data_IF_222189079860
#
_entry.id   IF_222189079860
#
_cell.length_a   1.000
_cell.length_b   1.000
_cell.length_c   1.000
_cell.angle_alpha   90.00
_cell.angle_beta   90.00
_cell.angle_gamma   90.00
#
_symmetry.space_group_name_H-M   'P 1'
#
loop_
_entity.id
_entity.type
_entity.pdbx_description
1 polymer ?
#
# COMPACT_ATOMS: atom_id res chain seq x y z
N UNK A 1 -12.41 -4.76 -1.66
CA UNK A 1 -10.46 -4.35 -0.94
C UNK A 1 -9.54 -5.54 -1.35
N UNK A 2 -8.23 -4.80 -1.30
CA UNK A 2 -6.74 -5.62 -1.60
C UNK A 2 -5.89 -5.57 -0.16
N UNK A 3 -5.80 -6.93 0.10
CA UNK A 3 -4.71 -7.05 1.08
C UNK A 3 -3.33 -6.16 1.19
N UNK A 4 -2.59 -7.16 0.04
CA UNK A 4 -1.73 -6.83 -0.73
C UNK A 4 -1.16 -5.11 -0.56
N UNK A 5 -2.30 -4.52 -1.18
CA UNK A 5 -2.25 -3.33 -1.17
C UNK A 5 -2.11 -2.75 0.01
N UNK A 6 -3.06 -2.80 0.66
CA UNK A 6 -2.67 -2.33 2.54
C UNK A 6 -1.24 -2.37 3.18
N UNK A 7 -1.28 -3.97 3.02
CA UNK A 7 0.48 -4.25 3.49
C UNK A 7 1.26 -3.07 2.83
N UNK A 8 1.47 -2.37 1.74
CA UNK A 8 2.45 -1.60 0.97
C UNK A 8 2.30 -0.53 1.24
N UNK A 9 0.83 0.08 1.16
CA UNK A 9 0.56 0.91 2.07
C UNK A 9 0.97 1.78 3.41
N UNK A 10 0.86 0.52 3.93
CA UNK A 10 1.58 0.48 5.85
C UNK A 10 2.64 0.84 5.48
N UNK A 11 3.59 0.25 5.15
CA UNK A 11 4.78 0.09 4.92
C UNK A 11 5.37 1.31 4.62
N UNK A 12 4.80 1.53 2.94
CA UNK A 12 5.34 2.86 2.60
C UNK A 12 5.20 4.52 3.64
N UNK A 13 4.10 3.89 4.66
CA UNK A 13 3.66 5.38 5.27
C UNK A 13 4.60 5.09 7.07
N UNK A 14 5.43 4.23 7.24
CA UNK A 14 6.50 3.77 8.16
C UNK A 14 7.54 4.45 8.23
N UNK A 15 8.14 5.33 9.22
CA UNK A 15 9.85 5.64 9.06
C UNK A 15 10.44 4.78 8.42
N UNK A 16 11.29 4.85 7.70
CA UNK A 16 12.36 3.80 6.80
C UNK A 16 11.44 2.74 6.52
N UNK A 17 10.53 2.77 5.36
CA UNK A 17 9.78 1.78 4.99
C UNK A 17 9.55 0.46 5.68
N UNK A 18 9.77 0.05 7.25
CA UNK A 18 9.81 -0.99 7.77
C UNK A 18 8.74 -1.31 9.27
N UNK A 19 8.38 -2.03 9.11
CA UNK A 19 7.36 -2.61 10.17
C UNK A 19 7.40 -3.86 10.82
N UNK A 20 6.68 -4.11 11.94
CA UNK A 20 6.94 -5.44 13.01
C UNK A 20 5.62 -5.63 12.33
N UNK A 21 6.07 -7.62 12.98
CA UNK A 21 4.63 -8.19 12.11
C UNK A 21 3.45 -7.53 13.18
N UNK A 22 3.58 -7.09 14.32
CA UNK A 22 2.68 -6.93 15.55
C UNK A 22 2.40 -5.81 14.71
N UNK A 23 3.24 -4.54 14.42
CA UNK A 23 2.51 -3.25 13.70
C UNK A 23 1.95 -3.43 12.34
N UNK A 24 2.47 -4.11 11.78
CA UNK A 24 1.69 -4.66 10.19
C UNK A 24 -0.13 -4.97 10.74
N UNK A 25 0.08 -5.83 11.55
CA UNK A 25 -1.52 -6.17 11.78
C UNK A 25 -2.10 -5.50 12.28
N UNK A 26 -1.43 -4.64 13.15
CA UNK A 26 -2.58 -3.22 13.72
C UNK A 26 -2.85 -1.78 12.73
N UNK A 27 -1.80 -2.10 12.16
CA UNK A 27 -2.45 -0.55 11.01
C UNK A 27 -3.17 -1.50 10.18
N UNK A 28 -3.38 -2.52 9.62
CA UNK A 28 -4.03 -3.29 8.98
C UNK A 28 -5.15 -3.26 8.82
N UNK A 29 -5.35 -4.09 10.83
CA UNK A 29 -6.84 -3.60 10.71
C UNK A 29 -7.50 -2.23 11.17
N UNK A 30 -6.40 -1.01 11.59
CA UNK A 30 -7.47 -0.25 11.15
C UNK A 30 -7.47 0.43 10.23
N UNK A 31 -6.85 0.37 8.91
CA UNK A 31 -6.76 0.54 7.69
C UNK A 31 -8.31 -0.31 7.00
N UNK A 32 -8.78 -1.63 7.83
CA UNK A 32 -9.49 -2.57 7.06
C UNK A 32 -11.05 -1.86 7.62
N UNK A 33 -10.71 -0.65 9.09
CA UNK A 33 -11.98 -0.19 9.25
C UNK A 33 -12.16 0.97 9.09
N UNK A 34 -12.02 1.52 8.03
CA UNK A 34 -11.40 3.63 8.09
C UNK A 34 -12.83 3.16 7.50
N UNK A 35 -13.67 3.05 7.07
CA UNK A 35 -14.93 3.14 5.94
C UNK A 35 -14.87 3.15 4.35
N UNK A 36 -15.64 3.41 3.94
CA UNK A 36 -16.61 3.33 2.84
C UNK A 36 -14.81 4.05 1.80
N UNK A 37 -14.30 5.47 2.09
CA UNK A 37 -13.61 6.57 1.49
C UNK A 37 -12.04 5.61 0.99
N UNK A 38 -11.87 5.23 2.02
CA UNK A 38 -10.79 3.86 2.05
C UNK A 38 -10.71 2.94 1.37
N UNK A 39 -11.73 2.35 1.45
CA UNK A 39 -12.29 1.20 0.63
C UNK A 39 -12.57 1.21 -0.66
N UNK A 40 -12.90 2.92 -1.20
CA UNK A 40 -12.89 2.93 -2.66
C UNK A 40 -11.79 3.39 -3.60
N UNK A 41 -10.86 4.24 -2.74
CA UNK A 41 -9.47 4.37 -3.11
C UNK A 41 -9.06 3.32 -3.31
N UNK A 42 -8.80 1.79 -2.50
CA UNK A 42 -7.96 0.48 -2.67
C UNK A 42 -8.92 -0.12 -3.70
N UNK A 43 -9.84 -0.25 -3.39
CA UNK A 43 -10.51 -0.54 -5.03
C UNK A 43 -9.69 0.01 -6.60
N UNK A 44 -10.27 0.94 -6.54
CA UNK A 44 -9.35 2.08 -7.98
C UNK A 44 -7.88 1.18 -7.78
N UNK A 45 -7.01 1.26 -6.71
CA UNK A 45 -5.13 0.71 -6.94
C UNK A 45 -6.01 -0.49 -7.05
N UNK A 46 -6.60 -1.43 -6.76
CA UNK A 46 -6.23 -2.74 -7.21
C UNK A 46 -6.70 -2.83 -8.83
N UNK A 47 -7.63 -2.62 -8.82
CA UNK A 47 -8.25 -2.47 -10.58
C UNK A 47 -6.60 -2.37 -11.47
N UNK A 48 -5.96 -1.61 -11.13
CA UNK A 48 -4.88 -1.18 -11.66
C UNK A 48 -3.53 -2.21 -11.86
N UNK A 49 -3.65 -3.03 -10.85
CA UNK A 49 -2.33 -3.93 -10.05
C UNK A 49 -3.25 -5.26 -10.48
N UNK A 50 -4.25 -5.68 -10.90
CA UNK A 50 -5.26 -7.09 -10.72
C UNK A 50 -4.23 -8.55 -10.29
N UNK A 51 -2.69 -8.67 -10.78
CA UNK A 51 -1.84 -9.97 -10.27
C UNK A 51 -0.63 -8.71 -9.31
N UNK A 52 -1.35 -8.10 -8.83
CA UNK A 52 -0.24 -7.75 -8.01
C UNK A 52 0.07 -9.16 -6.85
N UNK A 53 1.66 -9.04 -6.64
CA UNK A 53 2.08 -10.14 -5.81
C UNK A 53 3.56 -9.60 -5.37
N UNK A 54 2.81 -8.63 -4.45
CA UNK A 54 4.20 -7.90 -3.04
C UNK A 54 5.03 -8.97 -2.96
N UNK A 55 5.28 -10.28 -3.17
CA UNK A 55 6.52 -11.25 -2.70
C UNK A 55 7.33 -11.77 -4.10
N UNK A 56 6.23 -11.94 -5.25
CA UNK A 56 6.42 -12.77 -6.17
C UNK A 56 7.55 -11.83 -6.84
N UNK A 57 7.07 -10.02 -6.82
CA UNK A 57 7.50 -9.37 -7.63
C UNK A 57 8.10 -8.23 -6.33
N UNK A 58 8.47 -8.79 -5.49
CA UNK A 58 9.99 -8.61 -4.57
C UNK A 58 9.75 -6.86 -4.10
N UNK A 59 8.47 -6.72 -4.27
CA UNK A 59 8.20 -5.47 -3.56
C UNK A 59 8.26 -5.16 -2.22
N UNK A 60 8.02 -6.47 -1.72
CA UNK A 60 8.40 -6.48 -0.17
C UNK A 60 9.44 -7.48 0.31
N UNK A 61 10.39 -7.40 1.38
CA UNK A 61 10.96 -8.15 1.95
C UNK A 61 10.66 -8.48 3.31
N UNK A 62 10.81 -9.64 3.65
CA UNK A 62 10.78 -10.04 5.34
C UNK A 62 12.19 -10.84 5.85
N UNK A 63 12.66 -9.88 7.05
CA UNK A 63 13.52 -10.37 7.73
C UNK A 63 13.51 -10.42 8.91
N UNK A 64 14.60 -10.53 9.85
CA UNK A 64 14.66 -10.97 11.32
C UNK A 64 14.61 -9.48 11.92
N UNK A 65 14.31 -8.02 11.50
CA UNK A 65 13.53 -6.75 12.12
C UNK A 65 12.14 -6.59 11.32
N UNK A 66 11.65 -7.33 10.70
CA UNK A 66 10.15 -7.64 10.35
C UNK A 66 9.99 -7.40 8.79
N UNK A 67 9.16 -6.53 8.48
CA UNK A 67 8.78 -6.37 6.63
C UNK A 67 9.23 -4.97 6.35
N UNK A 68 9.87 -4.83 5.32
CA UNK A 68 9.92 -3.80 4.65
C UNK A 68 9.52 -3.72 3.12
N UNK A 69 9.12 -2.24 2.59
CA UNK A 69 8.95 -1.94 1.27
C UNK A 69 10.65 -1.94 0.50
N UNK A 70 10.70 -2.30 -0.56
CA UNK A 70 11.90 -2.06 -1.40
C UNK A 70 11.84 -1.32 -2.06
N UNK A 71 12.92 -0.84 -2.69
CA UNK A 71 12.80 0.63 -3.67
C UNK A 71 12.06 0.63 -4.60
N UNK A 72 11.62 -1.07 -5.66
CA UNK A 72 10.75 -1.16 -5.87
C UNK A 72 9.74 -1.28 -6.00
N UNK A 73 9.23 -1.80 -4.81
CA UNK A 73 7.66 -1.48 -4.17
C UNK A 73 7.75 -0.06 -3.76
N UNK A 74 8.38 1.00 -3.81
CA UNK A 74 7.85 2.57 -3.52
C UNK A 74 8.21 3.06 -5.07
N UNK A 75 8.76 2.35 -5.75
CA UNK A 75 8.67 3.29 -7.47
C UNK A 75 7.52 2.31 -7.69
N UNK A 76 6.74 1.11 -7.93
CA UNK A 76 5.28 0.84 -8.18
C UNK A 76 4.32 1.78 -7.34
N UNK A 77 4.20 2.10 -6.33
CA UNK A 77 3.28 2.46 -5.81
C UNK A 77 3.27 3.72 -6.23
N UNK A 78 4.42 4.65 -6.43
CA UNK A 78 4.55 6.21 -6.91
C UNK A 78 3.74 5.84 -8.53
N UNK A 79 4.77 4.73 -9.54
CA UNK A 79 3.90 4.52 -10.80
C UNK A 79 2.34 4.38 -10.64
N UNK A 80 1.68 4.01 -9.62
CA UNK A 80 0.16 4.01 -9.53
C UNK A 80 -0.39 4.47 -9.00
N UNK A 81 0.17 5.71 -8.06
CA UNK A 81 -0.41 6.90 -7.36
C UNK A 81 -0.59 7.90 -8.25
N UNK A 82 0.11 8.32 -9.53
CA UNK A 82 -0.13 9.39 -10.25
C UNK A 82 -0.69 9.65 -10.51
N UNK A 83 -1.65 8.91 -11.10
CA UNK A 83 -3.52 9.34 -11.66
C UNK A 83 -4.54 9.75 -10.93
N UNK A 84 -3.83 9.43 -9.52
CA UNK A 84 -4.72 9.70 -8.30
C UNK A 84 -4.87 11.44 -8.15
N UNK A 85 -3.05 11.99 -7.99
CA UNK A 85 -2.91 13.20 -7.84
C UNK A 85 -3.67 13.73 -9.20
N UNK A 86 -3.83 13.86 -10.19
CA UNK A 86 -4.47 14.35 -11.59
C UNK A 86 -5.84 14.69 -11.43
N UNK A 87 -6.56 13.44 -10.24
CA UNK A 87 -7.82 13.48 -10.44
C UNK A 87 -8.21 14.73 -9.06
N UNK A 88 -7.24 15.38 -8.86
CA UNK A 88 -8.17 16.65 -7.87
C UNK A 88 -9.06 17.25 -8.68
N UNK A 89 -10.32 17.37 -7.80
CA UNK A 89 -11.09 18.13 -8.19
C UNK A 89 -10.53 19.70 -8.80
N UNK A 90 -10.79 20.13 -10.03
CA UNK A 90 -10.65 21.61 -10.32
C UNK A 90 -11.04 22.70 -9.31
N UNK A 91 -10.07 23.89 -8.77
CA UNK A 91 -10.74 24.89 -7.79
C UNK A 91 -11.66 25.83 -8.65
N UNK A 92 -12.92 25.84 -8.07
CA UNK A 92 -14.04 26.87 -9.27
C UNK A 92 -13.43 28.17 -9.25
#
# INVERSE_FOLDING_TARGET
MSLQFTILMVLYGQPEGRASLQDLKRYVAILMTSGPDWAERMKGLAARAPRLDIFGQSFVTRDRDGWAITEAGKAFLAAIERPIRDQAPAPD
#
